data_IF_837622437150
#
_entry.id   IF_837622437150
#
_cell.length_a   1.000
_cell.length_b   1.000
_cell.length_c   1.000
_cell.angle_alpha   90.00
_cell.angle_beta   90.00
_cell.angle_gamma   90.00
#
_symmetry.space_group_name_H-M   'P 1'
#
loop_
_entity.id
_entity.type
_entity.pdbx_description
1 polymer ?
#
# COMPACT_ATOMS: atom_id res chain seq x y z
N UNK A 1 -10.94 -2.20 52.27
CA UNK A 1 -10.62 -0.94 52.19
C UNK A 1 -9.87 -0.39 51.06
N UNK A 2 -9.24 -1.69 50.27
CA UNK A 2 -8.87 -1.60 48.90
C UNK A 2 -10.12 -0.98 47.55
N UNK A 3 -11.49 -1.45 48.00
CA UNK A 3 -12.80 -1.01 46.88
C UNK A 3 -12.57 0.27 46.53
N UNK A 4 -12.19 1.04 47.60
CA UNK A 4 -12.68 2.98 48.03
C UNK A 4 -11.30 3.04 47.39
N UNK A 5 -10.66 3.13 47.38
CA UNK A 5 -9.55 3.50 46.41
C UNK A 5 -9.35 3.21 44.99
N UNK A 6 -9.54 2.43 44.60
CA UNK A 6 -9.78 2.81 43.25
C UNK A 6 -10.82 3.11 42.85
N UNK A 7 -11.82 3.34 43.16
CA UNK A 7 -13.21 4.40 42.80
C UNK A 7 -12.67 5.68 43.22
N UNK A 8 -11.96 5.77 44.16
CA UNK A 8 -11.42 7.46 44.10
C UNK A 8 -10.17 7.91 43.23
N UNK A 9 -9.35 6.69 42.74
CA UNK A 9 -8.56 7.33 41.52
C UNK A 9 -9.38 7.28 40.13
N UNK A 10 -10.56 6.36 39.88
CA UNK A 10 -10.88 6.64 38.98
C UNK A 10 -11.79 7.83 38.79
N UNK A 11 -12.26 8.09 39.57
CA UNK A 11 -13.26 9.43 39.60
C UNK A 11 -12.33 10.60 39.45
N UNK A 12 -11.03 10.53 39.78
CA UNK A 12 -9.67 11.79 39.64
C UNK A 12 -9.27 11.55 38.23
N UNK A 13 -8.95 10.36 37.85
CA UNK A 13 -8.38 10.28 36.37
C UNK A 13 -9.09 10.40 35.18
N UNK A 14 -10.54 10.07 35.12
CA UNK A 14 -11.19 11.04 33.65
C UNK A 14 -11.59 12.34 33.98
N UNK A 15 -11.89 13.21 34.96
CA UNK A 15 -11.75 14.10 34.76
C UNK A 15 -10.15 14.88 34.61
N UNK A 16 -9.54 14.34 34.77
CA UNK A 16 -7.74 14.65 34.40
C UNK A 16 -7.36 14.19 33.26
N UNK A 17 -7.77 13.21 32.90
CA UNK A 17 -8.19 13.10 31.11
C UNK A 17 -8.63 13.77 30.01
N UNK A 18 -9.69 14.62 30.66
CA UNK A 18 -10.53 15.35 29.72
C UNK A 18 -10.03 16.88 29.80
N UNK A 19 -9.29 17.49 30.45
CA UNK A 19 -8.24 18.89 30.79
C UNK A 19 -7.17 18.48 30.09
N UNK A 20 -6.70 17.71 29.23
CA UNK A 20 -5.70 17.06 28.48
C UNK A 20 -5.79 17.28 27.10
N UNK A 21 -6.98 16.90 26.91
CA UNK A 21 -7.63 17.16 25.31
C UNK A 21 -8.23 18.40 24.79
N UNK A 22 -8.43 19.30 25.81
CA UNK A 22 -8.30 20.90 25.92
C UNK A 22 -7.14 21.73 25.73
N UNK A 23 -5.74 21.29 26.09
CA UNK A 23 -4.81 21.69 25.80
C UNK A 23 -4.08 21.62 24.04
N UNK A 24 -4.70 21.20 23.42
CA UNK A 24 -4.03 21.19 22.28
C UNK A 24 -4.96 22.58 21.42
N UNK A 25 -4.14 23.96 21.94
CA UNK A 25 -4.39 25.14 21.42
C UNK A 25 -4.12 24.90 19.77
N UNK A 26 -5.43 24.42 19.04
CA UNK A 26 -5.50 24.91 18.01
C UNK A 26 -5.59 26.26 17.47
N UNK A 27 -5.09 27.18 16.89
CA UNK A 27 -5.04 28.49 17.25
C UNK A 27 -5.71 28.37 15.22
N UNK A 28 -6.71 28.33 15.09
CA UNK A 28 -7.55 28.94 14.34
C UNK A 28 -6.54 29.33 13.34
N UNK A 29 -6.31 29.03 11.59
CA UNK A 29 -5.72 30.10 11.14
C UNK A 29 -6.54 31.38 10.47
N UNK A 30 -7.04 31.85 11.69
CA UNK A 30 -7.52 33.32 11.62
C UNK A 30 -6.86 34.52 10.69
N UNK A 31 -5.90 34.71 11.09
CA UNK A 31 -4.56 35.08 10.30
C UNK A 31 -3.86 34.91 9.57
N UNK A 32 -4.37 34.09 8.11
CA UNK A 32 -3.35 34.11 6.74
C UNK A 32 -2.99 35.08 6.33
N UNK A 33 -2.24 35.68 6.76
CA UNK A 33 -1.02 37.09 6.56
C UNK A 33 -0.33 36.61 4.91
N UNK A 34 -1.15 37.37 4.09
CA UNK A 34 -0.55 36.87 2.54
C UNK A 34 0.79 37.82 2.91
N UNK A 35 1.63 36.69 2.22
CA UNK A 35 3.41 36.87 2.05
C UNK A 35 3.70 38.15 1.05
N UNK A 36 4.49 39.44 1.42
CA UNK A 36 4.18 40.29 1.14
C UNK A 36 5.59 40.23 0.38
N UNK A 37 5.73 40.01 -1.09
CA UNK A 37 6.47 40.10 -2.06
C UNK A 37 7.35 41.35 -1.88
N UNK A 38 8.28 41.66 -1.76
CA UNK A 38 9.15 43.25 -2.16
C UNK A 38 9.56 42.80 -3.09
N UNK A 39 8.97 42.53 -4.71
CA UNK A 39 10.16 42.35 -6.10
C UNK A 39 10.58 43.73 -6.33
N UNK A 40 11.91 44.08 -6.17
CA UNK A 40 12.79 44.79 -7.15
C UNK A 40 12.15 45.17 -8.24
N UNK A 41 11.37 45.71 -8.88
CA UNK A 41 10.72 46.08 -10.47
C UNK A 41 11.97 47.18 -10.57
N UNK A 42 13.40 46.60 -10.73
CA UNK A 42 14.45 47.51 -11.67
C UNK A 42 14.16 47.21 -13.25
N UNK A 43 12.93 48.90 -13.64
CA UNK A 43 12.52 48.97 -14.48
C UNK A 43 13.50 50.08 -15.53
N UNK A 44 14.45 49.48 -16.10
CA UNK A 44 15.59 50.41 -16.87
C UNK A 44 14.48 51.88 -17.12
N UNK A 45 15.20 53.15 -16.78
CA UNK A 45 14.90 54.27 -17.42
C UNK A 45 14.81 54.57 -18.46
N UNK A 46 14.45 53.71 -19.62
CA UNK A 46 14.01 54.29 -20.85
C UNK A 46 12.81 54.95 -20.84
N UNK A 47 13.28 56.49 -20.58
CA UNK A 47 11.99 57.37 -21.09
C UNK A 47 11.96 57.29 -22.41
N UNK A 48 11.48 56.22 -23.26
CA UNK A 48 11.32 56.53 -24.52
C UNK A 48 9.62 56.55 -24.90
N UNK A 49 9.28 57.92 -24.55
CA UNK A 49 7.78 58.65 -24.64
C UNK A 49 7.51 58.43 -26.29
N UNK A 50 6.47 57.17 -26.30
CA UNK A 50 6.39 57.08 -27.56
C UNK A 50 5.13 58.02 -27.88
N UNK A 51 5.61 58.78 -28.71
CA UNK A 51 4.59 60.09 -29.22
C UNK A 51 3.49 59.10 -29.60
N UNK A 52 2.16 59.55 -29.60
CA UNK A 52 0.88 59.20 -30.41
C UNK A 52 0.40 60.13 -31.24
N UNK A 53 1.54 60.71 -31.42
CA UNK A 53 1.61 61.73 -32.81
C UNK A 53 1.14 60.73 -34.21
N UNK A 54 -0.10 61.13 -34.65
CA UNK A 54 -1.09 60.59 -35.81
C UNK A 54 -2.42 59.24 -35.44
N UNK A 55 -2.26 59.54 -34.54
CA UNK A 55 -3.60 58.40 -33.82
C UNK A 55 -4.51 59.24 -33.20
N UNK A 56 -4.53 60.72 -33.30
CA UNK A 56 -5.59 61.37 -33.02
C UNK A 56 -6.06 62.10 -34.38
N UNK A 57 -6.94 61.89 -34.28
CA UNK A 57 -7.70 61.65 -35.83
C UNK A 57 -9.30 62.64 -36.08
N UNK A 58 -9.30 63.33 -34.23
CA UNK A 58 -10.61 64.93 -34.33
C UNK A 58 -11.88 64.51 -34.53
N UNK A 59 -12.31 63.07 -34.97
CA UNK A 59 -13.57 62.51 -35.19
C UNK A 59 -13.76 61.28 -33.99
N UNK A 60 -13.25 60.51 -33.59
CA UNK A 60 -13.62 59.86 -32.27
C UNK A 60 -12.48 59.87 -31.32
N UNK A 61 -10.87 60.19 -31.58
CA UNK A 61 -9.91 59.84 -30.83
C UNK A 61 -9.26 61.58 -30.61
N UNK A 62 -9.44 62.04 -29.57
CA UNK A 62 -9.14 63.35 -28.91
C UNK A 62 -7.95 63.19 -27.62
N UNK A 63 -7.12 64.43 -28.31
CA UNK A 63 -6.67 64.88 -26.54
C UNK A 63 -7.04 65.11 -25.69
N UNK A 64 -6.44 64.91 -24.42
CA UNK A 64 -6.86 65.36 -22.82
C UNK A 64 -6.16 66.67 -22.87
N UNK A 65 -6.87 67.65 -22.34
CA UNK A 65 -7.09 69.10 -22.37
C UNK A 65 -5.53 69.38 -21.58
N UNK A 66 -5.08 68.47 -20.83
CA UNK A 66 -3.58 68.98 -20.24
C UNK A 66 -2.55 67.90 -21.46
N UNK A 67 -2.95 67.65 -22.36
CA UNK A 67 -1.98 67.24 -23.48
C UNK A 67 -1.27 65.94 -22.46
N UNK A 68 -1.44 65.03 -21.76
CA UNK A 68 -1.10 63.89 -21.33
C UNK A 68 -1.81 62.44 -21.20
N UNK A 69 -2.78 62.97 -22.20
CA UNK A 69 -3.68 61.49 -22.33
C UNK A 69 -4.67 61.85 -23.87
N UNK A 70 -4.98 60.78 -24.15
CA UNK A 70 -6.39 60.89 -25.08
C UNK A 70 -7.72 60.52 -24.78
N UNK A 71 -8.71 60.77 -25.02
CA UNK A 71 -10.18 60.69 -24.79
C UNK A 71 -10.52 59.84 -26.11
N UNK A 72 -11.36 58.95 -26.38
CA UNK A 72 -12.14 58.03 -27.11
C UNK A 72 -13.87 58.95 -26.93
N UNK A 73 -14.34 59.70 -27.60
CA UNK A 73 -15.40 60.14 -27.56
C UNK A 73 -16.33 58.81 -28.81
N UNK A 74 -17.62 58.71 -28.24
CA UNK A 74 -18.65 57.54 -28.84
C UNK A 74 -19.44 59.18 -28.97
N UNK A 75 -20.31 59.39 -30.58
CA UNK A 75 -21.06 60.22 -30.55
C UNK A 75 -22.90 59.98 -30.05
N UNK A 76 -22.54 58.40 -30.18
CA UNK A 76 -23.83 57.76 -29.72
C UNK A 76 -23.96 56.90 -28.60
N UNK A 77 -24.94 56.71 -28.34
CA UNK A 77 -24.92 55.53 -27.46
C UNK A 77 -24.53 54.38 -27.24
N UNK A 78 -23.24 53.85 -26.89
CA UNK A 78 -23.42 52.13 -27.53
C UNK A 78 -24.07 51.61 -27.50
N UNK A 79 -24.26 50.87 -27.99
CA UNK A 79 -25.64 49.80 -27.94
C UNK A 79 -25.16 48.78 -26.52
N UNK A 80 -25.93 48.51 -25.71
CA UNK A 80 -25.83 47.64 -24.81
C UNK A 80 -25.93 46.34 -25.56
N UNK A 81 -24.40 46.00 -26.18
CA UNK A 81 -24.41 44.42 -26.10
C UNK A 81 -24.82 43.38 -25.10
N UNK A 82 -25.94 43.04 -24.34
CA UNK A 82 -26.12 41.92 -23.66
C UNK A 82 -25.83 41.22 -24.39
N UNK A 83 -24.64 40.01 -23.64
CA UNK A 83 -24.32 38.73 -24.19
C UNK A 83 -26.15 38.15 -23.71
N UNK A 84 -26.46 37.60 -24.79
CA UNK A 84 -27.55 36.27 -24.53
C UNK A 84 -27.27 35.55 -23.50
N UNK A 85 -27.86 35.58 -22.50
CA UNK A 85 -27.92 34.08 -22.22
C UNK A 85 -27.90 33.43 -21.90
N UNK A 86 -28.61 33.01 -23.31
CA UNK A 86 -28.26 31.54 -23.96
C UNK A 86 -26.71 31.13 -24.56
N UNK A 87 -25.78 32.41 -24.18
CA UNK A 87 -25.00 31.69 -24.62
C UNK A 87 -23.45 31.55 -23.35
N UNK A 88 -24.28 31.87 -22.38
CA UNK A 88 -24.09 31.58 -20.86
C UNK A 88 -24.94 30.09 -20.36
N UNK A 89 -25.51 29.06 -21.03
CA UNK A 89 -26.11 28.53 -20.65
C UNK A 89 -25.24 27.18 -20.72
N UNK A 90 -25.22 26.46 -20.12
CA UNK A 90 -24.47 25.18 -20.46
C UNK A 90 -25.69 23.97 -19.99
N UNK A 91 -26.58 23.52 -20.70
CA UNK A 91 -27.17 22.41 -20.56
C UNK A 91 -26.86 21.49 -19.29
N UNK A 92 -27.88 21.31 -18.36
CA UNK A 92 -27.39 20.34 -17.16
C UNK A 92 -28.12 19.11 -18.17
N UNK A 93 -27.26 17.61 -17.64
CA UNK A 93 -27.34 16.60 -18.24
C UNK A 93 -27.27 16.16 -19.85
N UNK A 94 -27.17 17.43 -20.59
CA UNK A 94 -26.16 17.14 -21.75
C UNK A 94 -24.97 16.61 -21.92
N UNK A 95 -24.66 15.06 -21.96
CA UNK A 95 -23.58 14.30 -21.96
C UNK A 95 -22.85 15.03 -22.89
N UNK A 96 -21.40 15.83 -22.16
CA UNK A 96 -20.15 16.11 -22.66
C UNK A 96 -19.93 14.98 -23.56
N UNK A 97 -19.55 15.03 -24.60
CA UNK A 97 -19.33 13.94 -25.84
C UNK A 97 -18.12 14.74 -25.28
N UNK A 98 -16.84 13.68 -24.31
CA UNK A 98 -15.56 13.86 -24.13
C UNK A 98 -15.14 13.37 -25.93
N UNK A 99 -14.48 13.95 -27.09
CA UNK A 99 -13.92 13.24 -27.85
C UNK A 99 -12.78 13.10 -27.58
N UNK A 100 -12.86 11.73 -26.98
CA UNK A 100 -11.96 10.77 -26.64
C UNK A 100 -12.88 9.74 -26.69
N UNK A 101 -12.54 8.51 -27.55
CA UNK A 101 -13.13 7.36 -27.29
C UNK A 101 -13.19 6.50 -26.09
N UNK A 102 -13.75 5.98 -25.89
CA UNK A 102 -13.57 5.70 -24.30
C UNK A 102 -12.97 4.58 -24.87
N UNK A 103 -11.46 4.36 -24.06
CA UNK A 103 -10.75 3.47 -24.30
C UNK A 103 -10.42 2.61 -23.48
N UNK A 104 -11.04 1.23 -24.24
CA UNK A 104 -11.52 0.13 -23.06
C UNK A 104 -10.40 -0.10 -21.98
N UNK A 105 -11.05 0.17 -20.40
CA UNK A 105 -9.73 -0.18 -19.06
C UNK A 105 -9.27 -0.95 -19.93
N UNK A 106 -7.91 -1.02 -19.55
CA UNK A 106 -6.98 -2.20 -19.60
C UNK A 106 -7.33 -3.15 -19.13
N UNK A 107 -7.81 -4.52 -19.75
CA UNK A 107 -8.01 -5.50 -19.20
C UNK A 107 -7.17 -6.36 -18.69
N UNK A 108 -6.53 -6.61 -17.24
CA UNK A 108 -5.79 -7.08 -17.45
C UNK A 108 -6.05 -8.53 -16.63
N UNK A 109 -6.00 -9.55 -16.99
CA UNK A 109 -6.41 -11.29 -16.83
C UNK A 109 -4.95 -11.66 -16.25
N UNK A 110 -4.98 -12.18 -15.06
CA UNK A 110 -3.60 -13.01 -14.87
C UNK A 110 -4.27 -14.03 -14.12
N UNK A 111 -3.75 -14.88 -14.11
CA UNK A 111 -3.85 -16.74 -13.70
C UNK A 111 -2.23 -16.66 -13.48
N UNK A 112 -2.51 -17.11 -11.96
CA UNK A 112 -1.04 -18.01 -11.80
C UNK A 112 -1.27 -19.18 -11.17
N UNK A 113 -1.08 -20.11 -11.78
CA UNK A 113 -1.47 -21.70 -11.28
C UNK A 113 -0.06 -21.72 -11.36
N UNK A 114 0.64 -22.83 -10.14
CA UNK A 114 1.83 -22.66 -9.72
C UNK A 114 1.90 -24.10 -8.65
N UNK A 115 2.49 -25.50 -9.33
CA UNK A 115 2.74 -26.28 -8.17
C UNK A 115 4.63 -25.68 -7.87
N UNK A 116 4.10 -26.08 -6.09
CA UNK A 116 5.71 -26.27 -5.46
C UNK A 116 5.75 -27.24 -4.82
N UNK A 117 7.08 -28.09 -5.27
CA UNK A 117 7.45 -29.13 -4.71
C UNK A 117 8.63 -28.84 -3.65
N UNK A 118 8.87 -28.74 -2.35
CA UNK A 118 9.86 -28.79 -1.49
C UNK A 118 9.99 -30.47 -0.90
N UNK A 119 11.27 -30.67 -1.18
CA UNK A 119 12.04 -31.89 -0.45
C UNK A 119 12.22 -31.83 0.39
N UNK A 120 12.59 -32.08 1.70
CA UNK A 120 13.43 -32.54 2.95
C UNK A 120 13.94 -33.53 2.77
N UNK A 121 15.33 -33.32 2.79
CA UNK A 121 16.37 -34.33 2.72
C UNK A 121 16.59 -35.06 4.40
N UNK A 122 15.43 -36.42 4.38
CA UNK A 122 15.98 -37.10 5.48
C UNK A 122 17.52 -37.23 4.69
N UNK A 123 18.39 -37.76 5.53
CA UNK A 123 19.36 -38.63 4.72
C UNK A 123 19.47 -39.39 4.99
N UNK A 124 19.59 -40.34 3.95
CA UNK A 124 19.08 -41.75 3.57
C UNK A 124 19.95 -42.45 4.03
N UNK A 125 19.52 -42.98 5.77
CA UNK A 125 20.32 -43.78 6.30
C UNK A 125 19.49 -45.04 7.00
N UNK A 126 20.46 -46.02 7.27
CA UNK A 126 19.24 -47.76 8.35
C UNK A 126 19.34 -46.17 9.36
N UNK A 127 18.34 -46.31 10.54
CA UNK A 127 18.31 -45.76 11.96
C UNK A 127 18.94 -47.01 12.45
N UNK A 128 19.09 -47.13 13.32
CA UNK A 128 19.28 -48.13 15.19
C UNK A 128 18.14 -47.87 15.58
N UNK A 129 17.03 -49.21 16.06
CA UNK A 129 16.64 -48.71 17.15
C UNK A 129 17.11 -48.87 18.13
N UNK A 130 16.28 -48.97 19.57
CA UNK A 130 16.43 -49.21 21.18
C UNK A 130 17.08 -50.63 21.25
N UNK A 131 16.92 -51.47 20.35
CA UNK A 131 17.07 -53.10 20.44
C UNK A 131 18.14 -53.23 19.68
N UNK A 132 18.60 -52.32 18.73
CA UNK A 132 20.29 -52.42 18.18
C UNK A 132 19.80 -53.24 16.51
N UNK A 133 18.57 -53.19 16.50
CA UNK A 133 18.38 -53.35 14.99
C UNK A 133 17.88 -52.47 13.98
N UNK A 134 18.67 -52.60 12.69
CA UNK A 134 18.35 -51.52 11.60
C UNK A 134 17.14 -51.22 10.93
N UNK A 135 16.68 -50.31 10.69
CA UNK A 135 15.49 -50.44 9.62
C UNK A 135 15.69 -49.48 8.65
N UNK A 136 14.96 -49.11 7.96
CA UNK A 136 14.41 -48.04 7.12
C UNK A 136 13.91 -46.95 7.16
N UNK A 137 13.87 -45.64 6.24
CA UNK A 137 12.70 -44.97 6.35
C UNK A 137 11.77 -44.67 5.38
N UNK A 138 10.58 -45.02 4.93
CA UNK A 138 9.79 -45.76 5.97
C UNK A 138 9.53 -46.59 6.54
N UNK A 139 9.78 -46.52 7.90
CA UNK A 139 9.88 -48.39 8.39
C UNK A 139 8.39 -48.48 8.19
N UNK A 140 8.24 -50.42 8.39
CA UNK A 140 7.23 -51.13 8.00
C UNK A 140 6.49 -51.40 9.35
N UNK A 141 6.83 -51.24 10.27
CA UNK A 141 6.02 -50.81 11.73
C UNK A 141 6.55 -50.26 12.48
N UNK A 142 5.88 -49.48 13.74
CA UNK A 142 6.49 -48.88 14.67
C UNK A 142 8.11 -48.86 15.21
N UNK A 143 9.22 -48.29 15.49
CA UNK A 143 10.28 -48.27 15.85
C UNK A 143 10.32 -46.92 16.88
N UNK A 144 11.37 -47.45 17.95
CA UNK A 144 11.71 -46.77 19.14
C UNK A 144 13.08 -46.48 18.48
N UNK A 145 13.56 -45.12 18.92
CA UNK A 145 15.37 -44.67 18.74
C UNK A 145 15.46 -44.08 20.08
N UNK A 146 16.64 -43.48 19.94
CA UNK A 146 17.36 -43.22 21.43
C UNK A 146 17.11 -41.42 21.67
N UNK A 147 16.76 -40.44 22.48
CA UNK A 147 16.31 -39.28 22.18
C UNK A 147 18.30 -38.90 21.51
N UNK A 148 18.86 -39.20 21.63
CA UNK A 148 19.62 -38.57 20.79
C UNK A 148 19.88 -38.84 19.39
N UNK A 149 19.61 -39.94 18.99
CA UNK A 149 19.91 -40.32 17.58
C UNK A 149 18.67 -39.03 16.73
N UNK A 150 17.67 -38.75 17.70
CA UNK A 150 16.27 -37.36 17.41
C UNK A 150 17.11 -36.71 17.43
N UNK A 151 17.88 -36.05 18.83
CA UNK A 151 18.25 -34.83 18.98
C UNK A 151 19.86 -34.79 17.75
N UNK A 152 20.64 -35.59 17.14
CA UNK A 152 21.44 -35.77 16.08
C UNK A 152 20.64 -35.24 15.03
N UNK A 153 19.72 -35.83 14.58
CA UNK A 153 18.97 -35.57 13.04
C UNK A 153 18.22 -34.13 13.36
N UNK A 154 17.99 -33.59 14.28
CA UNK A 154 17.32 -31.99 14.42
C UNK A 154 18.46 -31.59 14.09
N UNK A 155 19.54 -31.68 14.54
CA UNK A 155 20.76 -30.60 14.75
C UNK A 155 21.09 -30.29 13.46
N UNK A 156 20.60 -31.42 12.22
CA UNK A 156 21.14 -31.67 11.19
C UNK A 156 19.74 -31.00 10.01
N UNK A 157 19.17 -30.84 10.78
CA UNK A 157 17.49 -30.34 9.81
C UNK A 157 17.91 -29.26 9.27
N UNK A 158 18.16 -29.09 7.80
CA UNK A 158 18.16 -27.96 6.95
C UNK A 158 17.15 -26.82 7.16
N UNK A 159 17.13 -25.83 8.25
CA UNK A 159 16.11 -24.40 8.32
C UNK A 159 15.59 -23.41 6.98
N UNK A 160 17.03 -24.18 6.08
CA UNK A 160 17.30 -22.66 4.57
C UNK A 160 16.26 -23.84 3.46
N UNK A 161 14.84 -22.51 4.02
CA UNK A 161 13.81 -22.87 2.99
C UNK A 161 13.92 -21.82 1.75
N UNK A 162 13.84 -22.24 0.17
CA UNK A 162 13.55 -21.28 -0.48
C UNK A 162 12.67 -20.39 -0.40
N UNK A 163 13.14 -19.14 -1.02
CA UNK A 163 11.84 -17.91 -1.32
C UNK A 163 11.21 -18.70 -2.62
N UNK A 164 9.44 -18.13 -2.13
CA UNK A 164 9.39 -18.66 -4.01
C UNK A 164 8.86 -16.85 -3.83
N UNK A 165 9.17 -16.45 -5.29
CA UNK A 165 8.61 -15.37 -6.32
C UNK A 165 7.87 -15.43 -7.73
N UNK A 166 6.74 -14.58 -7.51
CA UNK A 166 6.02 -14.95 -8.74
C UNK A 166 6.17 -13.13 -8.98
N UNK A 167 6.23 -13.00 -10.28
CA UNK A 167 6.38 -11.74 -10.59
C UNK A 167 4.96 -11.56 -11.26
N UNK A 168 4.98 -10.13 -11.35
CA UNK A 168 3.40 -9.98 -11.90
C UNK A 168 3.69 -9.41 -13.35
N UNK A 169 2.89 -9.77 -14.33
CA UNK A 169 2.80 -9.35 -15.57
C UNK A 169 2.96 -7.95 -15.62
N UNK A 170 3.84 -7.74 -16.66
CA UNK A 170 4.18 -6.62 -17.26
C UNK A 170 3.16 -5.72 -17.66
N UNK A 171 2.88 -4.14 -17.27
CA UNK A 171 1.52 -3.29 -18.22
C UNK A 171 2.23 -2.76 -19.23
N UNK A 172 1.29 -2.86 -20.31
CA UNK A 172 2.01 -1.82 -21.41
C UNK A 172 1.89 -1.14 -21.26
N UNK A 173 2.88 0.34 -21.24
CA UNK A 173 2.99 1.55 -21.14
C UNK A 173 2.09 2.39 -22.38
N UNK A 174 2.56 1.64 -23.73
CA UNK A 174 2.09 2.21 -24.53
C UNK A 174 0.44 2.28 -25.00
N UNK A 175 -0.09 0.96 -24.12
CA UNK A 175 -1.73 1.20 -24.48
C UNK A 175 -2.92 2.16 -23.31
N UNK A 176 -1.55 2.93 -22.48
CA UNK A 176 -2.11 3.59 -21.59
C UNK A 176 -2.44 5.61 -21.79
N UNK A 177 -3.16 5.65 -21.38
CA UNK A 177 -3.47 7.27 -21.89
C UNK A 177 -1.79 8.28 -21.55
N UNK A 178 -2.14 9.33 -22.56
CA UNK A 178 -0.74 9.94 -22.41
C UNK A 178 -0.59 10.70 -21.41
N UNK A 179 -1.98 11.22 -20.45
CA UNK A 179 -1.87 11.49 -19.02
C UNK A 179 -1.15 10.60 -17.89
N UNK A 180 -1.19 9.34 -17.73
CA UNK A 180 -0.70 8.49 -17.29
C UNK A 180 1.06 8.13 -17.19
N UNK A 181 1.54 9.05 -16.22
CA UNK A 181 3.34 9.20 -16.18
C UNK A 181 3.57 7.93 -15.76
N UNK A 182 2.89 7.17 -14.68
CA UNK A 182 3.41 5.50 -13.84
C UNK A 182 2.24 5.31 -13.54
N UNK A 183 2.26 4.00 -13.56
CA UNK A 183 1.49 2.64 -12.78
C UNK A 183 1.85 2.16 -11.28
N UNK A 184 1.84 2.62 -10.35
CA UNK A 184 2.39 2.04 -9.25
C UNK A 184 1.99 0.91 -8.68
N UNK A 185 0.54 0.23 -9.09
CA UNK A 185 0.86 -1.13 -8.90
C UNK A 185 -0.89 -1.41 -9.42
N UNK A 186 -1.23 -3.05 -9.24
CA UNK A 186 -2.24 -3.60 -9.29
C UNK A 186 -3.47 -3.83 -8.01
N UNK A 187 -4.70 -3.30 -7.83
CA UNK A 187 -5.13 -3.38 -6.38
C UNK A 187 -6.34 -4.73 -6.85
N UNK A 188 -5.74 -5.73 -5.56
CA UNK A 188 -6.55 -6.52 -5.40
C UNK A 188 -7.91 -6.17 -5.17
N UNK A 189 -8.85 -6.81 -5.92
CA UNK A 189 -10.07 -6.38 -5.94
C UNK A 189 -10.31 -7.13 -4.31
N UNK A 190 -11.43 -6.31 -3.61
CA UNK A 190 -12.69 -6.51 -2.56
C UNK A 190 -14.01 -6.98 -2.90
N UNK A 191 -14.11 -7.78 -3.46
CA UNK A 191 -15.44 -8.12 -3.55
C UNK A 191 -16.42 -8.08 -2.59
N UNK A 192 -16.11 -7.79 -0.77
CA UNK A 192 -17.43 -7.78 -0.05
C UNK A 192 -18.00 -8.60 0.46
N UNK A 193 -17.24 -9.47 0.20
CA UNK A 193 -18.24 -10.93 0.52
C UNK A 193 -17.00 -12.00 1.19
N UNK A 194 -17.29 -12.82 2.18
CA UNK A 194 -16.84 -13.78 2.58
C UNK A 194 -15.53 -14.47 2.21
N UNK A 195 -15.61 -14.65 0.92
CA UNK A 195 -14.66 -15.29 -0.31
C UNK A 195 -13.97 -14.61 -1.09
N UNK A 196 -13.54 -12.97 -0.40
CA UNK A 196 -12.58 -12.13 -0.73
C UNK A 196 -10.97 -13.01 -1.00
N UNK A 197 -10.38 -11.79 -1.67
CA UNK A 197 -9.05 -12.67 -2.11
C UNK A 197 -8.19 -12.48 -0.64
N UNK A 198 -7.57 -14.23 -0.48
CA UNK A 198 -6.73 -13.99 0.94
C UNK A 198 -5.66 -15.16 1.02
N UNK A 199 -4.90 -14.68 1.90
CA UNK A 199 -4.09 -15.56 1.92
C UNK A 199 -3.73 -16.82 2.66
N UNK A 200 -3.93 -18.35 2.56
CA UNK A 200 -4.48 -19.07 3.78
C UNK A 200 -3.11 -20.11 3.90
N UNK A 201 -2.78 -20.33 5.46
CA UNK A 201 -1.23 -21.24 5.15
C UNK A 201 -1.72 -22.24 6.33
N UNK A 202 -1.20 -23.49 6.46
CA UNK A 202 -1.86 -24.70 6.94
C UNK A 202 -0.38 -25.30 7.29
N UNK A 203 0.09 -25.81 8.25
CA UNK A 203 0.51 -26.46 8.90
C UNK A 203 0.28 -28.01 9.64
N UNK A 204 0.61 -29.18 9.30
CA UNK A 204 0.54 -30.16 10.54
C UNK A 204 1.55 -31.39 11.00
N UNK A 205 1.60 -31.41 12.62
CA UNK A 205 2.92 -32.01 12.81
C UNK A 205 2.28 -33.48 12.33
N UNK A 206 2.23 -34.03 11.41
CA UNK A 206 1.63 -35.58 10.99
C UNK A 206 2.82 -35.95 11.06
N UNK A 207 3.53 -36.54 12.02
CA UNK A 207 4.50 -37.95 11.90
C UNK A 207 6.13 -37.40 12.78
N UNK A 208 6.10 -35.83 12.79
CA UNK A 208 7.33 -35.61 13.90
C UNK A 208 7.26 -36.72 15.32
N UNK A 209 8.83 -36.72 15.50
CA UNK A 209 8.52 -37.42 17.10
C UNK A 209 8.77 -36.60 18.08
N UNK A 210 8.82 -35.25 17.98
CA UNK A 210 8.66 -33.63 18.91
C UNK A 210 7.56 -32.30 17.97
N UNK A 211 7.43 -31.21 18.84
CA UNK A 211 7.06 -30.81 18.36
C UNK A 211 7.71 -30.05 17.49
N UNK A 212 6.63 -29.24 16.33
CA UNK A 212 7.41 -28.20 15.06
C UNK A 212 7.49 -27.13 16.02
N UNK A 213 8.28 -26.07 15.34
CA UNK A 213 8.51 -24.44 16.50
C UNK A 213 9.09 -23.26 15.54
N UNK A 214 8.39 -22.55 15.58
CA UNK A 214 8.97 -21.21 15.24
C UNK A 214 8.20 -21.30 13.92
N UNK A 215 7.04 -21.85 13.48
CA UNK A 215 6.50 -22.16 11.77
C UNK A 215 5.34 -20.26 11.85
N UNK A 216 6.53 -19.96 10.32
CA UNK A 216 6.02 -18.85 9.88
C UNK A 216 6.13 -19.21 8.32
N UNK A 217 4.29 -18.54 8.33
CA UNK A 217 3.97 -18.53 6.49
C UNK A 217 3.93 -16.63 6.21
N UNK A 218 4.66 -16.14 5.44
CA UNK A 218 4.77 -14.47 5.41
C UNK A 218 4.48 -14.70 3.70
N UNK A 219 3.43 -13.79 3.08
CA UNK A 219 3.57 -13.19 1.77
C UNK A 219 3.79 -11.36 1.84
N UNK A 220 4.41 -11.46 0.90
CA UNK A 220 5.42 -9.77 0.58
C UNK A 220 4.92 -9.15 -0.47
N UNK A 221 4.95 -8.34 -0.97
CA UNK A 221 4.88 -7.52 -2.58
C UNK A 221 5.97 -6.30 -2.52
N UNK A 222 6.28 -5.92 -3.88
CA UNK A 222 7.13 -5.26 -3.91
C UNK A 222 8.55 -6.02 -4.42
N UNK A 223 9.58 -4.53 -4.11
CA UNK A 223 11.09 -4.69 -4.25
C UNK A 223 11.95 -6.00 -2.68
N UNK A 224 12.61 -6.56 -3.36
CA UNK A 224 13.02 -7.38 -2.73
C UNK A 224 13.98 -6.85 -1.04
N UNK A 225 14.57 -5.73 -1.21
CA UNK A 225 15.16 -4.81 0.01
C UNK A 225 13.98 -4.19 0.94
N UNK A 226 12.79 -3.76 0.25
CA UNK A 226 11.41 -3.05 1.51
C UNK A 226 10.41 -3.24 1.03
N UNK A 227 10.15 -4.71 1.36
CA UNK A 227 8.89 -5.26 0.79
C UNK A 227 7.65 -4.61 1.54
N UNK A 228 6.51 -4.57 1.17
CA UNK A 228 5.09 -4.61 1.78
C UNK A 228 4.84 -5.63 1.95
N UNK A 229 3.96 -6.07 3.38
CA UNK A 229 3.56 -7.24 4.09
C UNK A 229 2.46 -7.55 3.68
N UNK A 230 1.79 -8.55 2.81
CA UNK A 230 0.25 -8.42 2.44
C UNK A 230 -0.11 -9.28 3.60
N UNK A 231 0.69 -10.61 4.40
CA UNK A 231 0.12 -11.54 5.29
C UNK A 231 1.44 -12.40 6.14
N UNK A 232 1.34 -11.88 7.35
CA UNK A 232 2.50 -12.81 8.16
C UNK A 232 1.55 -13.99 9.22
N UNK A 233 1.92 -15.02 9.09
CA UNK A 233 1.16 -16.09 10.18
C UNK A 233 2.51 -16.84 10.95
N UNK A 234 2.60 -16.42 11.90
CA UNK A 234 3.12 -16.55 12.75
C UNK A 234 2.70 -18.26 14.03
N UNK A 235 3.28 -19.54 14.07
CA UNK A 235 2.89 -19.84 15.21
C UNK A 235 4.63 -20.18 15.84
N UNK A 236 4.47 -20.41 17.25
CA UNK A 236 5.40 -20.63 18.10
C UNK A 236 5.27 -22.11 18.39
N UNK A 237 4.61 -22.66 18.28
CA UNK A 237 4.31 -24.47 18.38
C UNK A 237 3.51 -24.74 17.84
N UNK A 238 3.45 -26.31 17.08
CA UNK A 238 2.72 -27.15 16.73
C UNK A 238 3.31 -28.19 17.20
N UNK A 239 2.39 -28.69 18.07
CA UNK A 239 2.18 -30.16 18.88
C UNK A 239 2.17 -31.31 17.89
N UNK A 240 2.47 -32.63 18.44
CA UNK A 240 2.31 -33.63 17.69
C UNK A 240 1.23 -33.67 17.05
N UNK A 241 0.34 -34.15 15.86
CA UNK A 241 -0.69 -34.44 15.36
C UNK A 241 -1.48 -33.18 15.37
N UNK A 242 -1.14 -32.63 15.81
CA UNK A 242 -2.10 -31.14 15.72
C UNK A 242 -1.84 -30.61 14.20
N UNK A 243 -2.94 -29.54 13.99
CA UNK A 243 -2.43 -28.80 12.88
C UNK A 243 -2.64 -27.17 12.94
N UNK A 244 -1.67 -26.18 12.57
CA UNK A 244 -2.06 -24.65 12.76
C UNK A 244 -2.68 -24.40 11.29
N UNK A 245 -3.76 -23.55 11.59
CA UNK A 245 -4.08 -23.13 9.71
C UNK A 245 -4.50 -21.61 10.37
N UNK A 246 -3.93 -20.76 9.44
CA UNK A 246 -4.97 -19.27 9.75
C UNK A 246 -5.09 -18.60 7.85
N UNK A 247 -5.88 -17.83 8.24
CA UNK A 247 -6.17 -16.84 6.87
C UNK A 247 -6.09 -15.64 7.20
N UNK A 248 -5.59 -14.86 6.54
CA UNK A 248 -5.88 -13.34 6.07
C UNK A 248 -6.61 -13.01 4.90
N UNK A 249 -7.29 -11.79 4.92
CA UNK A 249 -7.82 -11.30 4.00
C UNK A 249 -6.90 -9.70 3.21
N UNK A 250 -6.70 -10.55 2.04
CA UNK A 250 -5.27 -9.41 0.79
C UNK A 250 -6.56 -8.86 0.39
N UNK A 251 -7.91 -8.35 0.25
CA UNK A 251 -8.08 -7.77 -0.27
C UNK A 251 -8.47 -6.26 -0.27
N UNK A 252 -8.32 -4.87 -1.01
CA UNK A 252 -7.85 -3.72 -1.21
C UNK A 252 -6.52 -3.88 -0.80
N UNK A 253 -5.69 -4.90 -0.85
CA UNK A 253 -4.27 -4.47 -0.81
C UNK A 253 -3.79 -4.03 -2.08
N UNK A 254 -2.29 -3.56 -2.72
CA UNK A 254 -1.77 -3.03 -3.53
C UNK A 254 -0.52 -4.54 -3.99
N UNK A 255 -0.88 -4.67 -4.82
CA UNK A 255 0.58 -5.74 -5.71
C UNK A 255 1.23 -4.94 -6.00
N UNK A 256 2.41 -4.74 -5.68
CA UNK A 256 3.95 -3.79 -6.67
C UNK A 256 4.73 -5.22 -7.11
N UNK A 257 5.57 -5.02 -8.12
CA UNK A 257 6.42 -5.66 -8.87
C UNK A 257 6.29 -7.08 -9.20
N UNK A 258 6.09 -7.64 -7.93
CA UNK A 258 6.35 -9.18 -7.56
C UNK A 258 5.71 -9.85 -5.89
N UNK A 259 5.47 -11.05 -6.03
CA UNK A 259 4.67 -11.63 -4.74
C UNK A 259 5.54 -12.58 -4.21
N UNK A 260 6.44 -12.19 -3.15
CA UNK A 260 7.20 -13.40 -2.39
C UNK A 260 6.71 -13.97 -1.10
N UNK A 261 6.55 -15.19 -1.53
CA UNK A 261 5.97 -16.01 -0.13
C UNK A 261 7.40 -16.44 0.54
N UNK A 262 7.70 -16.83 1.85
CA UNK A 262 8.25 -17.18 2.70
C UNK A 262 7.63 -18.11 3.77
N UNK A 263 8.61 -19.35 3.27
CA UNK A 263 7.56 -20.10 4.57
C UNK A 263 9.18 -20.25 5.76
N UNK A 264 9.07 -21.15 7.10
CA UNK A 264 10.09 -21.28 7.70
C UNK A 264 9.72 -21.94 8.60
N UNK A 265 10.47 -22.73 9.54
CA UNK A 265 9.69 -23.96 10.48
C UNK A 265 11.21 -24.73 10.81
N UNK A 266 11.30 -24.76 12.61
CA UNK A 266 12.22 -25.45 12.87
C UNK A 266 11.92 -27.03 13.95
N UNK A 267 12.42 -28.03 14.07
CA UNK A 267 11.90 -29.01 15.19
C UNK A 267 12.23 -28.54 16.22
N UNK A 268 11.57 -29.34 17.60
CA UNK A 268 12.43 -29.60 19.07
C UNK A 268 12.89 -30.72 18.91
N UNK A 269 13.88 -30.14 19.81
CA UNK A 269 14.63 -31.30 20.35
C UNK A 269 13.91 -32.18 21.60
N UNK A 270 14.12 -33.81 21.81
CA UNK A 270 14.15 -34.07 22.62
C UNK A 270 14.39 -33.98 24.17
N UNK A 271 13.61 -33.41 24.68
CA UNK A 271 14.15 -33.48 26.47
C UNK A 271 15.26 -34.61 26.49
N UNK A 272 16.41 -34.12 26.98
CA UNK A 272 17.15 -35.13 27.77
C UNK A 272 16.92 -35.69 29.20
N UNK A 273 15.65 -36.40 29.65
CA UNK A 273 15.61 -36.95 30.71
C UNK A 273 17.28 -37.57 31.18
N UNK A 274 17.44 -37.12 32.40
CA UNK A 274 18.46 -37.75 32.98
C UNK A 274 17.40 -38.83 33.80
#
# INVERSE_FOLDING_TARGET
>A
MINRLKKYFYKISIPALLLFFYACDFNSPSDFEVPTWYIDLKFPLVQERYGLDGMIDNEQIFATSDSLGMQIVFEDTLPKTSIDPSYLEVNIGSEIAYEGTPTISPSLSVIVDTVINVTIPFTPGELINVSGATFTIPPDSDQQIFSQTWNDIVAAFDTTFPAIQIDLPAIDESELPEFITEVSGVMIQDDGISDSSFFYSSITNNGMLTDVTGARFSMFTGSSVAPDTLADHLQSVVVKDETFARRTLIGNQQLKESIRMLFDFDVAAHSNNT
#
